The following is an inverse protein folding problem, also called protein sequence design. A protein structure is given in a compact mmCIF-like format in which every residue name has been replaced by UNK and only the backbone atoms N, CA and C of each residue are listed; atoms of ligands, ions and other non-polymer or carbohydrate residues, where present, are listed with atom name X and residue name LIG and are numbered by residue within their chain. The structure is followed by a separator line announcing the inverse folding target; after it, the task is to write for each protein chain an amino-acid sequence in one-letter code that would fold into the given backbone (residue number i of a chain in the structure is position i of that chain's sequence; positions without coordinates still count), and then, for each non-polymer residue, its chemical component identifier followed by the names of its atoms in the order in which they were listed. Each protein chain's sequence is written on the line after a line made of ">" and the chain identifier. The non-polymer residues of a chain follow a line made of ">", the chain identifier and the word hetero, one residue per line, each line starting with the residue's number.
data_IF_289865541926
#
_entry.id   IF_289865541926
#
_cell.length_a   1.000
_cell.length_b   1.000
_cell.length_c   1.000
_cell.angle_alpha   90.00
_cell.angle_beta   90.00
_cell.angle_gamma   90.00
#
_symmetry.space_group_name_H-M   'P 1'
#
loop_
_entity.id
_entity.type
_entity.pdbx_description
1 polymer ?
#
# COMPACT_ATOMS: atom_id res chain seq x y z
N UNK A 1 -4.11 1.43 -15.42
CA UNK A 1 -4.87 1.13 -16.16
C UNK A 1 -4.92 -0.18 -16.66
N UNK A 2 -3.62 -1.01 -16.19
CA UNK A 2 -3.00 -2.51 -16.80
C UNK A 2 -3.99 -3.41 -15.64
N UNK A 3 -3.84 -2.90 -14.26
CA UNK A 3 -4.35 -3.67 -13.23
C UNK A 3 -5.83 -2.95 -13.25
N UNK A 4 -6.33 -2.06 -13.68
CA UNK A 4 -8.09 -1.72 -13.75
C UNK A 4 -8.45 -2.75 -14.53
N UNK A 5 -7.99 -2.66 -16.11
CA UNK A 5 -8.16 -3.77 -17.23
C UNK A 5 -8.33 -5.19 -16.35
N UNK A 6 -7.41 -5.55 -15.46
CA UNK A 6 -7.12 -7.05 -14.98
C UNK A 6 -8.49 -7.15 -14.09
N UNK A 7 -8.33 -6.00 -13.42
CA UNK A 7 -9.97 -6.21 -12.21
C UNK A 7 -10.98 -6.11 -13.02
N UNK A 8 -11.13 -5.86 -13.62
CA UNK A 8 -12.33 -5.95 -14.62
C UNK A 8 -12.34 -7.15 -14.78
N UNK A 9 -12.05 -7.99 -14.74
CA UNK A 9 -11.73 -9.68 -15.73
C UNK A 9 -11.82 -10.69 -14.55
N UNK A 10 -11.03 -9.99 -13.21
CA UNK A 10 -10.82 -10.55 -11.74
C UNK A 10 -12.26 -11.07 -11.28
N UNK A 11 -12.95 -12.34 -10.30
CA UNK A 11 -13.60 -11.47 -9.38
C UNK A 11 -13.49 -11.21 -8.56
N UNK A 12 -12.20 -11.20 -7.62
CA UNK A 12 -11.73 -10.19 -6.79
C UNK A 12 -10.62 -9.92 -7.01
N UNK A 13 -10.30 -8.87 -5.87
CA UNK A 13 -9.44 -8.03 -6.17
C UNK A 13 -8.45 -8.27 -4.57
N UNK A 14 -7.14 -8.23 -4.36
CA UNK A 14 -6.58 -8.30 -3.36
C UNK A 14 -5.80 -7.81 -3.30
N UNK A 15 -5.16 -6.53 -1.99
CA UNK A 15 -4.34 -6.28 -2.15
C UNK A 15 -3.08 -6.63 -0.96
N UNK A 16 -2.31 -6.98 -0.98
CA UNK A 16 -1.66 -7.37 -0.19
C UNK A 16 -0.34 -6.97 0.93
N UNK A 17 0.13 -5.73 0.57
CA UNK A 17 1.59 -5.03 0.81
C UNK A 17 1.16 -3.52 0.60
N UNK A 18 1.83 -2.82 1.72
CA UNK A 18 2.02 -1.08 1.31
C UNK A 18 1.01 -0.59 2.30
N UNK A 19 0.80 0.00 2.26
CA UNK A 19 -0.31 1.16 2.79
C UNK A 19 -1.27 2.12 1.95
N UNK A 20 -1.47 3.62 2.45
CA UNK A 20 -2.37 4.30 1.48
C UNK A 20 -1.37 5.65 1.32
N UNK A 21 0.17 5.36 0.93
CA UNK A 21 1.28 5.37 0.62
C UNK A 21 1.19 5.74 -1.05
N UNK A 22 0.21 4.62 -1.59
CA UNK A 22 0.43 4.45 -2.84
C UNK A 22 -0.91 4.60 -3.69
N UNK A 23 -1.09 6.24 -3.79
CA UNK A 23 -2.01 6.45 -4.78
C UNK A 23 -2.46 5.59 -6.72
N UNK A 24 -3.20 5.70 -7.13
CA UNK A 24 -3.40 5.29 -8.30
C UNK A 24 -4.88 5.98 -8.92
N UNK A 25 -4.90 6.49 -9.98
CA UNK A 25 -5.95 6.72 -10.75
C UNK A 25 -6.41 5.99 -12.02
N UNK A 26 -7.79 5.88 -11.79
CA UNK A 26 -8.80 5.18 -12.77
C UNK A 26 -9.68 5.76 -13.26
N UNK A 27 -9.82 5.91 -14.48
CA UNK A 27 -11.38 6.84 -15.20
C UNK A 27 -11.78 5.48 -16.12
N UNK A 28 -13.44 5.70 -15.46
CA UNK A 28 -14.43 4.87 -15.90
C UNK A 28 -15.49 5.43 -16.25
N UNK A 29 -15.47 5.34 -16.97
CA UNK A 29 -17.17 5.96 -18.22
C UNK A 29 -17.09 7.56 -17.68
N UNK A 30 -15.84 8.15 -17.60
CA UNK A 30 -15.62 9.52 -17.72
C UNK A 30 -15.47 9.91 -16.51
N UNK A 31 -15.86 9.54 -15.13
CA UNK A 31 -15.72 9.25 -13.77
C UNK A 31 -13.90 9.17 -13.48
N UNK A 32 -13.55 10.09 -12.86
CA UNK A 32 -12.12 10.06 -12.07
C UNK A 32 -12.65 9.44 -10.39
N UNK A 33 -11.57 8.22 -10.31
CA UNK A 33 -11.41 7.56 -9.07
C UNK A 33 -9.85 7.98 -8.35
N UNK A 34 -9.58 8.23 -7.30
CA UNK A 34 -8.28 8.17 -6.86
C UNK A 34 -8.31 7.15 -5.54
N UNK A 35 -7.78 6.16 -5.64
CA UNK A 35 -7.67 5.20 -4.74
C UNK A 35 -6.59 5.09 -3.97
N UNK A 36 -6.59 5.09 -2.77
CA UNK A 36 -4.61 4.82 -2.12
C UNK A 36 -5.05 3.73 -1.39
N UNK A 37 -5.83 3.04 -0.43
CA UNK A 37 -6.05 1.71 0.39
C UNK A 37 -6.48 0.87 -0.59
N UNK A 38 -8.15 0.96 -0.84
CA UNK A 38 -9.03 0.60 -1.69
C UNK A 38 -8.44 0.03 -2.87
N UNK A 39 -8.75 -1.20 -3.48
CA UNK A 39 -8.48 -1.98 -4.29
C UNK A 39 -9.39 -1.46 -5.32
N UNK A 40 -8.57 -1.92 -6.90
CA UNK A 40 -9.05 -1.71 -7.84
C UNK A 40 -10.27 -1.97 -8.75
N UNK A 41 -10.38 -3.00 -7.60
CA UNK A 41 -12.34 -3.51 -8.14
C UNK A 41 -12.93 -3.28 -7.67
N UNK A 42 -12.99 -2.29 -6.29
CA UNK A 42 -14.09 -1.54 -5.59
C UNK A 42 -15.01 -0.60 -6.48
N UNK A 43 -14.41 -0.12 -7.48
CA UNK A 43 -15.36 0.26 -8.82
C UNK A 43 -15.64 0.01 -10.22
N UNK A 44 -15.78 -1.55 -9.35
CA UNK A 44 -16.58 -2.26 -10.53
C UNK A 44 -17.46 -2.90 -9.87
N UNK A 45 -18.69 -3.46 -10.50
CA UNK A 45 -20.07 -4.26 -9.85
C UNK A 45 -19.53 -5.56 -9.86
N UNK A 46 -20.25 -6.30 -9.14
CA UNK A 46 -20.60 -7.51 -9.17
C UNK A 46 -18.74 -7.88 -9.03
N UNK A 47 -17.67 -6.84 -8.16
CA UNK A 47 -15.95 -7.97 -7.59
C UNK A 47 -16.32 -7.52 -5.81
N UNK A 48 -15.25 -8.57 -5.85
CA UNK A 48 -14.96 -8.40 -4.39
C UNK A 48 -13.81 -7.74 -3.93
N UNK A 49 -13.71 -6.93 -3.65
CA UNK A 49 -12.07 -6.08 -3.06
C UNK A 49 -11.69 -6.76 -1.66
N UNK A 50 -10.52 -6.91 -1.42
CA UNK A 50 -10.18 -7.19 0.00
C UNK A 50 -8.62 -6.35 0.17
N UNK A 51 -8.62 -6.16 1.10
CA UNK A 51 -7.20 -5.59 1.92
C UNK A 51 -6.72 -7.15 2.77
N UNK A 52 -5.51 -7.77 2.29
CA UNK A 52 -4.57 -8.47 2.92
C UNK A 52 -4.28 -8.43 4.51
N UNK A 53 -3.46 -8.98 4.99
CA UNK A 53 -2.63 -8.56 6.22
C UNK A 53 -1.09 -8.07 6.01
N UNK A 54 -0.94 -8.16 5.08
CA UNK A 54 0.52 -7.31 4.66
C UNK A 54 0.60 -5.95 4.35
N UNK A 55 -1.07 -5.50 4.12
CA UNK A 55 -1.21 -4.06 4.15
C UNK A 55 -1.34 -3.44 5.92
N UNK A 56 -0.68 -2.02 5.67
CA UNK A 56 -0.98 -1.33 6.83
C UNK A 56 -1.79 -0.50 6.63
N UNK A 57 -3.16 -0.42 7.41
CA UNK A 57 -4.11 -0.02 7.09
C UNK A 57 -4.33 1.49 7.91
N UNK A 58 -4.60 2.79 7.88
CA UNK A 58 -4.82 4.39 8.34
C UNK A 58 -6.49 3.58 8.24
N UNK A 59 -6.99 3.76 9.74
CA UNK A 59 -8.43 3.42 9.71
C UNK A 59 -9.77 4.78 9.16
N UNK A 60 -8.55 5.99 9.55
CA UNK A 60 -9.70 7.44 9.44
C UNK A 60 -9.36 7.59 8.04
N UNK A 61 -8.28 7.31 7.50
CA UNK A 61 -7.75 7.81 5.70
C UNK A 61 -9.06 6.47 5.18
N UNK A 62 -8.98 5.31 5.53
CA UNK A 62 -9.87 4.73 4.91
C UNK A 62 -11.06 4.85 4.42
N UNK A 63 -11.41 5.36 6.09
CA UNK A 63 -12.93 5.63 5.99
C UNK A 63 -13.33 7.11 5.33
N UNK A 64 -12.38 7.85 4.98
CA UNK A 64 -12.32 9.21 4.29
C UNK A 64 -12.71 8.44 2.62
N UNK A 65 -11.61 7.61 2.46
CA UNK A 65 -11.84 7.13 1.01
C UNK A 65 -13.19 6.24 -0.02
N UNK A 66 -13.63 5.62 1.05
CA UNK A 66 -14.82 4.86 1.50
C UNK A 66 -16.16 6.03 1.35
N UNK A 67 -15.75 7.22 1.94
CA UNK A 67 -16.90 8.26 1.83
C UNK A 67 -16.91 9.20 0.51
N UNK A 68 -15.61 9.58 0.04
CA UNK A 68 -14.86 9.89 -1.40
C UNK A 68 -15.61 8.94 -2.63
N UNK A 69 -15.41 7.75 -2.63
CA UNK A 69 -16.23 7.15 -3.53
C UNK A 69 -17.53 7.06 -3.50
N UNK A 70 -18.19 6.91 -2.35
CA UNK A 70 -19.30 7.00 -2.24
C UNK A 70 -20.10 8.36 -2.71
N UNK A 71 -19.53 9.30 -2.80
CA UNK A 71 -20.52 10.06 -3.45
C UNK A 71 -20.27 10.20 -4.99
N UNK A 72 -19.31 8.97 -5.11
CA UNK A 72 -19.21 9.56 -6.82
C UNK A 72 -20.22 7.97 -7.30
N UNK A 73 -21.35 7.77 -6.39
CA UNK A 73 -21.80 6.61 -6.77
C UNK A 73 -21.82 5.61 -6.41
N UNK A 74 -19.99 4.96 -5.97
CA UNK A 74 -19.88 3.95 -5.62
C UNK A 74 -20.17 3.29 -3.95
N UNK A 75 -20.92 2.33 -4.07
CA UNK A 75 -21.45 1.78 -2.66
C UNK A 75 -20.62 0.60 -2.45
N UNK A 76 -20.04 0.63 -0.84
CA UNK A 76 -19.10 -0.36 -0.46
C UNK A 76 -19.79 -0.51 1.01
N UNK A 77 -19.93 -1.96 0.85
CA UNK A 77 -20.46 -2.99 2.10
C UNK A 77 -19.87 -4.37 2.25
N UNK A 78 -20.35 -5.24 3.36
CA UNK A 78 -19.60 -6.22 3.88
C UNK A 78 -19.74 -7.45 2.67
N UNK A 79 -20.69 -7.16 1.18
CA UNK A 79 -20.43 -8.27 0.35
C UNK A 79 -19.06 -8.16 -0.71
N UNK A 80 -19.29 -6.61 -0.60
CA UNK A 80 -18.03 -6.36 -2.11
C UNK A 80 -16.82 -5.52 -1.35
N UNK A 81 -16.79 -5.83 -0.16
CA UNK A 81 -15.35 -5.10 0.28
C UNK A 81 -14.87 -5.58 1.90
N UNK A 82 -13.64 -6.48 2.11
CA UNK A 82 -13.20 -7.21 3.42
C UNK A 82 -11.95 -6.18 3.53
N UNK A 83 -11.65 -6.70 4.82
CA UNK A 83 -10.39 -6.22 5.88
C UNK A 83 -9.97 -7.69 6.44
N UNK A 84 -8.48 -7.87 6.35
CA UNK A 84 -8.18 -8.64 6.88
C UNK A 84 -7.76 -8.37 8.44
N UNK A 85 -8.73 -9.12 9.35
CA UNK A 85 -8.72 -9.00 10.82
C UNK A 85 -7.41 -8.69 11.12
N UNK A 86 -6.17 -9.37 10.32
CA UNK A 86 -5.01 -9.10 10.95
C UNK A 86 -3.86 -8.27 10.89
N UNK A 87 -4.41 -7.13 9.96
CA UNK A 87 -4.30 -6.23 9.21
C UNK A 87 -3.80 -5.41 10.35
N UNK A 88 -2.88 -4.32 10.50
CA UNK A 88 -2.00 -3.80 11.41
C UNK A 88 -2.68 -2.64 11.20
N UNK A 89 -2.69 -1.80 12.09
CA UNK A 89 -3.61 -0.23 12.09
C UNK A 89 -2.43 0.55 11.72
N UNK A 90 -2.62 1.82 11.41
CA UNK A 90 -1.44 2.97 11.16
C UNK A 90 -2.50 3.91 12.58
N UNK A 91 -1.54 4.80 12.94
CA UNK A 91 -1.71 5.12 14.64
C UNK A 91 -1.10 6.60 14.29
N UNK A 92 -1.77 7.82 14.80
CA UNK A 92 -1.11 9.30 14.86
C UNK A 92 0.36 9.40 14.98
N UNK A 93 0.25 8.28 15.85
CA UNK A 93 2.29 8.30 16.33
C UNK A 93 2.55 7.45 15.04
N UNK A 94 2.29 6.83 14.45
CA UNK A 94 3.08 6.51 13.66
C UNK A 94 3.62 7.64 12.59
N UNK A 95 2.29 8.74 11.76
CA UNK A 95 2.68 9.36 11.64
C UNK A 95 3.72 10.67 11.87
N UNK A 96 3.17 11.21 12.83
CA UNK A 96 4.52 11.90 13.51
C UNK A 96 5.57 11.28 13.72
N UNK A 97 5.88 9.73 14.11
CA UNK A 97 7.29 9.39 13.69
C UNK A 97 7.96 9.59 12.46
N UNK A 98 7.07 9.18 11.44
CA UNK A 98 7.87 9.08 10.20
C UNK A 98 7.93 10.49 9.63
N UNK A 99 7.07 11.86 10.05
CA UNK A 99 7.66 13.20 10.06
C UNK A 99 9.33 13.21 10.74
N UNK A 100 8.98 13.43 11.97
CA UNK A 100 10.38 13.00 13.04
C UNK A 100 11.34 13.09 12.31
N UNK A 101 11.07 11.43 11.86
CA UNK A 101 12.53 10.86 10.86
C UNK A 101 12.94 11.97 9.85
N UNK A 102 11.91 12.23 8.95
CA UNK A 102 12.24 12.75 7.58
C UNK A 102 12.97 13.86 8.00
N UNK A 103 12.67 14.99 8.72
CA UNK A 103 12.87 16.29 9.51
C UNK A 103 13.86 16.19 9.98
N UNK A 104 14.36 15.26 10.66
CA UNK A 104 15.60 14.42 11.36
C UNK A 104 17.08 14.50 10.63
N UNK A 105 16.46 13.72 9.56
CA UNK A 105 17.01 12.80 8.01
C UNK A 105 18.26 13.90 7.75
N UNK A 106 17.67 15.11 7.30
CA UNK A 106 18.35 16.42 6.58
C UNK A 106 18.81 15.85 4.98
N UNK A 107 20.00 15.86 4.39
CA UNK A 107 20.66 15.30 3.03
C UNK A 107 20.36 13.89 2.95
N UNK A 108 19.97 13.02 3.90
CA UNK A 108 19.90 11.68 4.41
C UNK A 108 18.81 11.26 4.01
N UNK A 109 17.45 12.31 3.90
CA UNK A 109 15.88 11.55 3.92
C UNK A 109 15.71 10.64 3.05
N UNK A 110 14.78 9.98 3.47
CA UNK A 110 14.24 8.92 2.43
C UNK A 110 13.56 9.33 1.20
N UNK A 111 12.89 10.39 1.45
CA UNK A 111 11.84 10.97 0.78
C UNK A 111 10.86 10.58 1.03
N UNK A 112 9.74 9.83 2.01
CA UNK A 112 8.90 9.35 2.38
C UNK A 112 7.58 10.11 2.19
N UNK A 113 6.33 9.52 2.11
CA UNK A 113 4.81 10.47 2.08
C UNK A 113 4.76 10.68 3.43
N UNK A 114 5.26 10.56 4.53
CA UNK A 114 4.95 11.29 5.98
C UNK A 114 3.82 10.49 6.41
N UNK A 115 3.32 9.04 5.89
CA UNK A 115 1.82 8.75 6.10
C UNK A 115 2.09 7.75 7.14
N UNK A 116 3.01 7.53 8.17
CA UNK A 116 3.86 6.51 9.01
C UNK A 116 3.51 4.90 9.06
N UNK A 117 3.56 4.61 7.30
CA UNK A 117 4.11 3.43 7.11
C UNK A 117 5.00 2.37 7.29
N UNK A 118 6.36 3.14 7.38
CA UNK A 118 7.49 2.73 8.25
C UNK A 118 6.95 2.22 9.25
N UNK A 119 7.38 3.50 10.17
CA UNK A 119 6.90 3.20 11.68
C UNK A 119 5.71 1.89 11.96
N UNK A 120 4.66 1.76 11.01
CA UNK A 120 3.67 0.70 11.30
C UNK A 120 4.05 -0.76 11.04
N UNK A 121 5.68 -0.53 10.12
CA UNK A 121 5.73 -2.16 9.77
C UNK A 121 6.77 -2.14 10.60
N UNK A 122 7.81 -1.46 11.27
CA UNK A 122 7.92 -1.51 12.30
C UNK A 122 7.36 -2.19 13.57
N UNK A 123 6.36 -1.16 14.02
CA UNK A 123 5.91 -2.13 14.74
C UNK A 123 5.13 -3.45 14.57
N UNK A 124 4.72 -3.70 13.71
CA UNK A 124 4.40 -5.17 13.39
C UNK A 124 5.34 -6.41 13.43
N UNK A 125 6.50 -5.80 12.96
CA UNK A 125 7.60 -6.70 13.27
C UNK A 125 8.25 -6.82 14.91
N UNK A 126 8.01 -5.43 15.56
CA UNK A 126 8.52 -5.39 16.85
C UNK A 126 7.10 -5.49 17.61
N UNK A 127 5.60 -6.71 17.07
CA UNK A 127 4.81 -7.21 17.83
C UNK A 127 4.31 -6.66 18.76
N UNK A 128 3.80 -5.07 18.59
CA UNK A 128 3.14 -4.46 19.44
C UNK A 128 2.31 -3.58 18.60
N UNK A 129 1.93 -3.98 17.62
CA UNK A 129 1.16 -2.99 16.70
C UNK A 129 -0.44 -3.76 17.20
N UNK A 130 -0.92 -3.06 16.99
CA UNK A 130 -2.59 -2.82 17.20
C UNK A 130 -3.47 -3.67 16.03
N UNK A 131 -4.29 -4.22 15.68
CA UNK A 131 -4.43 -4.97 14.46
C UNK A 131 -6.10 -5.05 14.43
N UNK A 132 -6.75 -4.61 12.81
CA UNK A 132 -8.41 -4.61 12.98
C UNK A 132 -9.03 -5.66 13.95
N UNK A 133 -8.54 -6.37 14.84
CA UNK A 133 -9.33 -7.37 15.50
C UNK A 133 -9.18 -7.36 16.80
N UNK A 134 -8.29 -6.48 17.19
CA UNK A 134 -8.25 -6.14 18.16
C UNK A 134 -9.38 -4.87 18.42
N UNK A 135 -9.61 -4.18 17.86
CA UNK A 135 -10.68 -3.56 17.73
C UNK A 135 -12.52 -3.90 18.46
N UNK A 136 -12.45 -5.53 18.64
CA UNK A 136 -13.55 -6.42 19.22
C UNK A 136 -13.96 -5.92 20.24
N UNK A 137 -12.21 -6.01 20.86
CA UNK A 137 -12.63 -5.93 22.60
C UNK A 137 -12.46 -4.89 23.18
N UNK A 138 -12.68 -4.02 24.23
CA UNK A 138 -12.24 -2.69 24.58
C UNK A 138 -11.10 -3.19 25.87
N UNK A 139 -11.43 -4.50 26.00
CA UNK A 139 -10.28 -4.93 26.93
C UNK A 139 -9.19 -5.16 26.19
N UNK A 140 -8.88 -6.08 25.15
CA UNK A 140 -8.51 -5.93 24.34
C UNK A 140 -7.39 -4.90 23.99
N UNK A 141 -7.82 -3.92 23.45
CA UNK A 141 -7.57 -2.77 22.70
C UNK A 141 -6.32 -2.09 23.81
N UNK A 142 -6.98 -1.73 25.21
CA UNK A 142 -6.60 -0.98 26.20
C UNK A 142 -5.23 -2.02 26.85
N UNK A 143 -5.15 -3.22 26.30
CA UNK A 143 -3.50 -3.63 27.25
C UNK A 143 -3.05 -3.58 25.78
N UNK A 144 -3.23 -3.82 24.75
CA UNK A 144 -2.56 -3.57 23.38
C UNK A 144 -2.50 -1.64 23.27
N UNK A 145 -3.37 -1.04 23.67
CA UNK A 145 -2.13 0.72 23.66
C UNK A 145 -1.50 0.56 25.01
N UNK A 146 -1.85 0.10 25.68
CA UNK A 146 -0.55 0.17 27.37
C UNK A 146 1.00 0.11 26.48
N UNK A 147 0.64 -0.99 25.66
CA UNK A 147 2.28 -1.72 25.51
C UNK A 147 2.51 -0.86 24.05
N UNK A 148 1.92 -0.49 23.02
CA UNK A 148 2.64 0.37 22.22
C UNK A 148 3.03 1.61 22.16
N UNK A 149 2.09 2.30 23.20
CA UNK A 149 2.27 3.46 24.28
C UNK A 149 3.35 3.23 24.96
N UNK A 150 3.63 1.96 25.75
CA UNK A 150 5.07 2.70 26.37
C UNK A 150 6.57 2.65 25.59
N UNK A 151 6.28 2.08 24.12
CA UNK A 151 7.43 2.57 23.25
C UNK A 151 7.54 3.92 22.75
N UNK A 152 6.57 3.90 22.58
CA UNK A 152 6.09 5.58 21.26
C UNK A 152 6.54 6.15 22.87
N UNK A 153 5.71 6.72 23.93
CA UNK A 153 5.56 7.41 24.60
C UNK A 153 7.11 7.39 25.23
N UNK A 154 8.22 6.42 25.54
CA UNK A 154 9.29 6.55 25.56
C UNK A 154 10.17 7.22 24.51
N UNK A 155 10.41 7.24 23.43
CA UNK A 155 10.57 7.76 22.60
C UNK A 155 10.31 9.39 22.42
N UNK A 156 9.03 9.69 22.66
CA UNK A 156 8.50 11.45 22.62
C UNK A 156 9.38 11.85 23.63
N UNK A 157 9.33 11.40 25.02
CA UNK A 157 9.70 11.89 25.97
C UNK A 157 11.25 12.16 26.09
N UNK A 158 11.93 11.01 25.26
CA UNK A 158 13.41 11.52 24.86
C UNK A 158 13.90 12.74 23.74
N UNK A 159 12.90 12.44 22.75
CA UNK A 159 12.84 14.23 21.90
C UNK A 159 11.69 15.09 22.66
N UNK A 160 11.51 15.24 23.52
CA UNK A 160 10.95 16.83 24.25
C UNK A 160 9.59 16.49 23.95
N UNK A 161 8.69 15.88 23.24
CA UNK A 161 7.54 16.21 22.99
C UNK A 161 6.44 15.59 23.81
N UNK A 162 5.06 16.04 23.52
CA UNK A 162 3.90 15.86 24.31
C UNK A 162 3.78 14.22 24.46
N UNK A 163 3.41 13.36 25.31
CA UNK A 163 2.94 12.08 25.02
C UNK A 163 1.66 11.88 24.82
N UNK A 164 1.20 10.86 24.09
CA UNK A 164 0.23 10.33 23.40
C UNK A 164 -0.60 9.98 24.69
N UNK A 165 -2.03 10.30 25.06
CA UNK A 165 -2.91 9.49 25.94
C UNK A 165 -4.02 8.42 25.60
N UNK A 166 -3.58 7.49 26.50
CA UNK A 166 -4.23 6.21 26.09
C UNK A 166 -5.50 5.89 26.22
N UNK A 167 -6.44 6.94 26.84
CA UNK A 167 -7.92 6.63 27.01
C UNK A 167 -8.15 7.41 25.89
N UNK A 168 -7.67 9.05 25.14
CA UNK A 168 -8.45 9.27 24.32
C UNK A 168 -7.78 9.25 22.90
N UNK A 169 -6.60 8.24 22.47
CA UNK A 169 -6.33 7.52 21.83
C UNK A 169 -7.39 6.21 21.35
N UNK A 170 -8.03 5.30 22.83
CA UNK A 170 -8.84 4.04 23.11
C UNK A 170 -9.83 5.17 22.49
N UNK A 171 -10.79 5.98 22.99
CA UNK A 171 -11.49 6.53 22.76
C UNK A 171 -12.04 6.90 21.37
N UNK A 172 -11.07 7.38 20.76
CA UNK A 172 -11.17 7.69 19.08
C UNK A 172 -10.88 6.45 18.35
N UNK A 173 -10.55 5.20 18.29
CA UNK A 173 -10.96 3.94 18.22
C UNK A 173 -11.81 3.22 18.17
N UNK A 174 -12.33 3.01 19.08
CA UNK A 174 -14.32 3.01 20.16
C UNK A 174 -14.84 3.64 19.07
N UNK A 175 -14.68 4.98 18.80
CA UNK A 175 -15.99 5.49 18.12
C UNK A 175 -15.86 4.67 16.44
N UNK A 176 -14.39 4.70 15.80
CA UNK A 176 -14.42 3.94 14.47
C UNK A 176 -14.38 2.93 14.78
N UNK A 177 -14.41 2.25 15.55
CA UNK A 177 -14.48 0.31 15.69
C UNK A 177 -15.85 -0.18 14.71
N UNK A 178 -16.93 0.47 14.99
CA UNK A 178 -18.06 -0.62 13.95
C UNK A 178 -18.21 -0.48 12.69
N UNK A 179 -17.42 1.00 11.77
CA UNK A 179 -17.55 1.00 10.87
C UNK A 179 -16.48 0.34 10.31
N UNK A 180 -15.29 0.05 10.90
CA UNK A 180 -14.32 -0.89 10.36
C UNK A 180 -14.34 -2.08 10.81
N UNK A 181 -15.06 -2.41 11.74
CA UNK A 181 -15.44 -4.25 11.87
C UNK A 181 -17.02 -4.87 11.21
N UNK A 182 -17.29 -3.62 10.38
CA UNK A 182 -18.42 -4.59 9.57
C UNK A 182 -17.91 -5.31 8.56
N UNK A 183 -16.06 -4.96 7.86
CA UNK A 183 -15.29 -5.16 6.93
C UNK A 183 -14.73 -6.38 7.41
N UNK A 184 -14.36 -6.51 8.64
CA UNK A 184 -13.38 -7.32 9.08
C UNK A 184 -13.65 -8.96 9.00
N UNK A 185 -12.62 -9.59 8.15
CA UNK A 185 -12.81 -11.03 7.86
C UNK A 185 -11.54 -11.75 7.91
N UNK A 186 -11.87 -12.77 8.35
CA UNK A 186 -10.62 -14.04 8.29
C UNK A 186 -10.06 -14.61 6.57
N UNK A 187 -9.52 -13.31 6.01
CA UNK A 187 -8.83 -13.58 4.86
C UNK A 187 -8.41 -14.85 4.20
N UNK A 188 -7.63 -15.17 4.78
CA UNK A 188 -6.82 -16.39 4.32
C UNK A 188 -7.85 -17.92 3.78
N UNK A 189 -9.09 -17.52 5.15
CA UNK A 189 -10.48 -18.55 4.75
C UNK A 189 -11.32 -18.05 3.84
N UNK A 190 -11.27 -16.78 3.54
CA UNK A 190 -11.64 -16.37 2.40
C UNK A 190 -11.30 -16.30 1.03
N UNK A 191 -10.15 -16.33 1.28
CA UNK A 191 -9.58 -16.95 -0.11
C UNK A 191 -9.03 -18.54 -0.61
N UNK A 192 -9.53 -19.12 0.44
CA UNK A 192 -9.82 -20.60 0.32
C UNK A 192 -11.49 -21.16 -0.37
N UNK A 193 -12.01 -19.87 0.53
CA UNK A 193 -13.59 -20.74 0.04
C UNK A 193 -13.29 -19.90 -1.74
N UNK A 194 -12.77 -18.47 -1.79
CA UNK A 194 -13.05 -18.04 -3.80
C UNK A 194 -12.41 -19.54 -4.39
N UNK A 195 -11.39 -19.89 -4.41
CA UNK A 195 -10.20 -20.59 -4.80
C UNK A 195 -11.25 -22.28 -5.11
N UNK A 196 -12.21 -22.46 -4.11
CA UNK A 196 -12.84 -23.56 -3.81
C UNK A 196 -14.42 -23.36 -4.92
N UNK A 197 -14.58 -22.28 -4.81
CA UNK A 197 -15.71 -21.80 -6.24
C UNK A 197 -14.80 -21.33 -7.72
N UNK A 198 -13.97 -21.37 -8.00
CA UNK A 198 -13.06 -21.54 -9.09
C UNK A 198 -13.14 -20.19 -9.33
N UNK A 199 -13.10 -18.88 -8.31
CA UNK A 199 -13.13 -17.65 -9.12
C UNK A 199 -11.48 -17.46 -9.37
N UNK A 200 -11.66 -15.99 -10.11
CA UNK A 200 -10.57 -15.56 -10.74
C UNK A 200 -10.20 -14.46 -9.51
N UNK A 201 -9.07 -14.71 -9.02
CA UNK A 201 -8.28 -13.43 -8.04
C UNK A 201 -7.24 -12.94 -8.69
N UNK A 202 -7.14 -11.91 -8.66
CA UNK A 202 -6.31 -10.63 -9.24
C UNK A 202 -5.24 -10.56 -7.65
N UNK A 203 -4.14 -10.37 -7.21
CA UNK A 203 -3.10 -9.87 -6.43
C UNK A 203 -2.77 -8.61 -6.93
N UNK A 204 -2.91 -7.29 -6.28
CA UNK A 204 -2.92 -6.16 -6.38
C UNK A 204 -1.51 -5.76 -5.86
N UNK A 205 -0.54 -5.98 -6.50
CA UNK A 205 0.72 -4.88 -6.10
C UNK A 205 0.82 -3.49 -5.94
N UNK A 206 1.78 -2.67 -4.73
CA UNK A 206 1.66 -1.11 -4.80
C UNK A 206 3.35 -1.18 -4.88
N UNK A 207 3.86 -0.20 -5.07
CA UNK A 207 5.09 0.71 -5.14
C UNK A 207 5.91 0.11 -6.75
N UNK A 208 6.65 -0.75 -6.01
CA UNK A 208 7.67 -1.35 -7.47
C UNK A 208 8.92 -1.88 -6.65
N UNK A 209 9.66 -2.74 -7.82
CA UNK A 209 10.74 -3.66 -6.91
C UNK A 209 11.80 -2.82 -6.56
N UNK A 210 12.41 -1.75 -7.30
CA UNK A 210 13.18 -1.12 -6.99
C UNK A 210 12.96 -0.57 -5.17
N UNK A 211 11.51 -0.70 -4.66
CA UNK A 211 11.03 -0.06 -3.84
C UNK A 211 11.14 -1.18 -2.57
N UNK A 212 10.80 -1.92 -2.82
CA UNK A 212 11.33 -3.38 -1.90
C UNK A 212 12.15 -3.74 -0.65
N UNK A 213 11.57 -3.54 0.19
CA UNK A 213 12.50 -3.67 1.39
C UNK A 213 14.16 -4.38 1.73
N UNK A 214 13.96 -5.45 1.07
CA UNK A 214 15.31 -6.72 0.54
C UNK A 214 16.02 -6.68 -0.48
N UNK A 215 15.42 -6.26 -1.50
CA UNK A 215 15.59 -6.68 -2.68
C UNK A 215 15.56 -4.99 -3.67
N UNK A 216 15.23 -4.19 -2.97
CA UNK A 216 15.55 -3.15 -3.65
C UNK A 216 16.77 -2.05 -3.49
N UNK A 217 16.83 -0.54 -3.44
CA UNK A 217 17.56 0.11 -3.47
C UNK A 217 17.97 0.52 -2.28
N UNK A 218 18.24 -0.30 -1.00
CA UNK A 218 18.25 0.21 0.27
C UNK A 218 19.20 1.18 0.78
N UNK A 219 18.88 2.20 1.43
CA UNK A 219 17.94 2.39 2.34
C UNK A 219 16.53 3.42 1.73
N UNK A 220 17.13 3.38 0.12
CA UNK A 220 15.82 4.29 -0.54
C UNK A 220 14.71 3.27 -0.42
N UNK A 221 13.81 2.80 0.07
CA UNK A 221 12.81 1.59 -0.08
C UNK A 221 11.81 2.21 0.60
N UNK A 222 10.63 1.24 0.51
CA UNK A 222 9.35 0.90 1.18
C UNK A 222 9.81 0.41 2.32
N UNK A 223 8.75 0.22 3.19
CA UNK A 223 9.06 -0.58 4.58
C UNK A 223 8.28 -2.58 4.21
N UNK A 224 7.91 -2.72 2.76
CA UNK A 224 7.37 -3.84 2.66
C UNK A 224 7.89 -4.24 1.84
N UNK A 225 8.03 -5.97 1.62
CA UNK A 225 7.74 -6.58 0.58
C UNK A 225 7.07 -6.51 -0.87
N UNK A 226 7.42 -5.42 -1.92
CA UNK A 226 6.89 -5.58 -3.00
C UNK A 226 7.03 -6.58 -4.21
N UNK A 227 7.95 -7.53 -3.99
CA UNK A 227 8.10 -8.90 -5.29
C UNK A 227 6.31 -9.67 -4.82
N UNK A 228 6.09 -10.29 -6.12
CA UNK A 228 5.26 -10.95 -5.80
C UNK A 228 4.75 -12.53 -4.78
N UNK A 229 5.95 -12.80 -4.21
CA UNK A 229 5.96 -13.98 -3.30
C UNK A 229 5.39 -13.31 -2.06
N UNK A 230 5.76 -12.03 -1.71
CA UNK A 230 4.68 -11.65 -0.80
C UNK A 230 3.56 -11.48 -0.67
N UNK A 231 2.61 -11.73 -1.96
CA UNK A 231 1.35 -12.05 -1.79
C UNK A 231 0.73 -12.93 -0.89
N UNK A 232 1.45 -14.25 -0.97
CA UNK A 232 1.27 -15.23 -0.31
C UNK A 232 1.19 -15.08 1.12
N UNK A 233 2.24 -14.20 1.35
CA UNK A 233 2.57 -13.90 3.24
C UNK A 233 1.51 -12.98 3.53
N UNK A 234 1.49 -12.02 2.62
CA UNK A 234 0.60 -10.84 2.57
C UNK A 234 -1.00 -10.94 2.68
N UNK A 235 -1.34 -11.87 2.24
CA UNK A 235 -3.30 -12.65 2.09
C UNK A 235 -3.32 -13.57 3.21
N UNK A 236 -2.28 -14.46 3.45
CA UNK A 236 -2.45 -16.12 4.72
C UNK A 236 -3.02 -17.00 3.42
N UNK A 237 -2.47 -17.03 1.74
CA UNK A 237 -2.47 -18.31 0.79
C UNK A 237 -1.65 -18.67 0.78
N UNK A 238 -1.47 -20.10 0.58
CA UNK A 238 -0.12 -20.98 0.04
C UNK A 238 0.33 -20.16 -1.07
N UNK A 239 1.87 -20.78 -1.34
CA UNK A 239 2.23 -19.97 -2.82
C UNK A 239 2.12 -20.51 -4.04
N UNK A 240 1.67 -21.94 -3.51
CA UNK A 240 0.96 -22.10 -5.28
C UNK A 240 -0.35 -21.73 -5.39
N UNK A 241 -0.90 -20.76 -4.68
CA UNK A 241 -1.84 -19.88 -5.31
C UNK A 241 -1.66 -18.47 -6.41
N UNK A 242 -0.09 -18.30 -6.76
CA UNK A 242 -0.01 -17.58 -7.66
C UNK A 242 0.47 -18.10 -8.52
N UNK A 243 -0.85 -18.34 -10.16
CA UNK A 243 -0.66 -19.12 -11.17
C UNK A 243 0.34 -18.54 -11.78
N UNK A 244 0.14 -17.08 -12.13
CA UNK A 244 1.12 -16.52 -13.16
C UNK A 244 0.81 -14.67 -12.20
N UNK A 245 2.72 -14.46 -12.98
CA UNK A 245 3.01 -13.27 -12.49
C UNK A 245 3.08 -12.28 -13.21
N UNK A 246 2.05 -11.11 -13.89
CA UNK A 246 2.59 -10.61 -14.51
C UNK A 246 3.28 -8.86 -14.03
N UNK A 247 4.54 -8.79 -14.87
CA UNK A 247 5.47 -7.68 -14.52
C UNK A 247 4.62 -6.78 -15.56
N UNK A 248 4.76 -5.43 -15.03
CA UNK A 248 4.48 -4.29 -15.48
C UNK A 248 5.25 -2.94 -14.99
N UNK A 249 6.26 -2.67 -16.57
CA UNK A 249 6.83 -1.75 -16.81
C UNK A 249 6.76 -0.64 -17.94
N UNK A 250 7.00 0.54 -17.65
CA UNK A 250 7.17 1.69 -18.64
C UNK A 250 8.22 1.35 -19.59
N UNK A 251 8.58 1.65 -20.92
CA UNK A 251 9.46 1.66 -22.16
C UNK A 251 10.76 2.56 -21.67
N UNK A 252 10.08 3.10 -20.30
CA UNK A 252 11.28 4.23 -19.47
C UNK A 252 11.36 4.11 -18.10
N UNK A 253 12.32 4.60 -17.99
CA UNK A 253 12.31 4.61 -16.19
C UNK A 253 11.93 5.54 -15.48
N UNK A 254 11.07 5.62 -14.41
CA UNK A 254 11.06 6.61 -13.40
C UNK A 254 11.02 6.55 -12.19
N UNK A 255 11.22 7.19 -11.44
CA UNK A 255 11.97 7.19 -9.92
C UNK A 255 11.29 8.70 -9.37
N UNK A 256 10.84 8.41 -8.14
CA UNK A 256 10.50 9.17 -7.08
C UNK A 256 11.53 9.27 -5.82
N UNK A 257 11.90 10.37 -4.82
CA UNK A 257 12.35 10.59 -4.14
C UNK A 257 13.93 10.47 -4.53
N UNK A 258 14.90 10.45 -3.59
CA UNK A 258 16.08 9.93 -3.65
C UNK A 258 16.95 8.40 -4.07
N UNK A 259 18.41 8.06 -4.29
CA UNK A 259 18.67 6.94 -4.17
C UNK A 259 18.92 6.95 -5.95
N UNK A 260 19.71 5.50 -5.98
CA UNK A 260 20.31 5.48 -7.09
C UNK A 260 19.99 5.58 -8.66
N UNK A 261 19.92 5.83 -9.50
CA UNK A 261 19.18 6.01 -10.62
C UNK A 261 20.81 5.52 -12.28
N UNK A 262 20.99 4.47 -12.30
CA UNK A 262 21.66 4.42 -13.38
C UNK A 262 21.56 5.16 -14.78
N UNK A 263 20.27 4.99 -15.35
CA UNK A 263 19.96 5.18 -16.12
C UNK A 263 19.11 6.75 -16.24
N UNK A 264 19.59 7.74 -15.31
CA UNK A 264 19.00 8.52 -15.33
C UNK A 264 19.29 9.50 -16.53
N UNK A 265 18.72 10.66 -16.74
CA UNK A 265 18.49 11.74 -17.70
C UNK A 265 18.73 13.03 -16.81
N UNK A 266 19.50 14.03 -17.08
CA UNK A 266 19.14 15.38 -16.26
C UNK A 266 19.28 16.32 -17.55
N UNK A 267 19.26 16.02 -18.96
CA UNK A 267 19.25 16.73 -20.01
C UNK A 267 17.69 16.82 -20.63
N UNK A 268 17.79 17.62 -21.86
CA UNK A 268 16.74 18.22 -22.41
C UNK A 268 15.36 16.49 -22.77
N UNK A 269 16.18 15.24 -23.05
CA UNK A 269 15.77 14.16 -23.18
C UNK A 269 14.81 13.73 -21.81
N UNK A 270 15.57 13.97 -20.82
CA UNK A 270 14.77 13.79 -19.59
C UNK A 270 13.15 14.25 -19.42
N UNK A 271 13.51 15.74 -19.63
CA UNK A 271 13.07 16.87 -19.31
C UNK A 271 11.27 16.37 -20.35
N UNK A 272 12.16 15.69 -22.06
CA UNK A 272 10.83 15.70 -22.63
C UNK A 272 9.71 14.24 -22.17
N UNK A 273 10.61 13.21 -22.08
CA UNK A 273 9.74 11.94 -21.03
C UNK A 273 8.91 12.34 -20.22
N UNK A 274 9.61 13.40 -18.97
CA UNK A 274 9.15 13.58 -18.22
C UNK A 274 7.65 14.36 -18.08
N UNK A 275 7.68 15.31 -19.10
CA UNK A 275 6.81 16.14 -19.47
C UNK A 275 5.22 15.03 -20.37
N UNK A 276 5.55 15.04 -21.45
CA UNK A 276 4.84 13.58 -22.31
C UNK A 276 4.56 12.41 -22.16
N UNK A 277 5.36 12.02 -20.48
CA UNK A 277 5.02 10.94 -19.93
C UNK A 277 3.70 11.56 -18.95
N UNK A 278 3.52 12.89 -18.88
CA UNK A 278 3.15 13.38 -17.31
C UNK A 278 3.29 12.72 -15.92
N UNK A 279 4.74 12.71 -15.73
CA UNK A 279 5.52 11.85 -14.83
C UNK A 279 5.32 12.93 -13.33
N UNK A 280 4.49 12.73 -12.93
CA UNK A 280 4.46 13.13 -11.25
C UNK A 280 3.74 12.43 -10.24
N UNK A 281 3.71 12.21 -9.19
CA UNK A 281 3.22 11.58 -7.97
C UNK A 281 1.72 11.71 -7.54
N UNK A 282 1.16 10.75 -7.94
CA UNK A 282 -0.31 11.02 -8.02
C UNK A 282 -1.11 11.59 -6.65
N UNK A 283 0.00 11.34 -5.43
CA UNK A 283 -0.57 11.58 -3.97
C UNK A 283 -0.11 12.89 -3.40
N UNK A 284 1.50 12.70 -4.63
CA UNK A 284 2.39 14.21 -3.61
C UNK A 284 2.78 15.07 -4.70
N UNK A 285 2.06 15.07 -5.87
CA UNK A 285 2.72 15.66 -7.11
C UNK A 285 3.71 16.03 -7.44
N UNK A 286 4.45 15.17 -6.54
CA UNK A 286 6.55 15.66 -7.31
C UNK A 286 6.73 15.16 -8.30
N UNK A 287 7.51 15.77 -9.29
CA UNK A 287 8.14 15.75 -10.27
C UNK A 287 8.95 14.36 -9.91
N UNK A 288 8.42 13.23 -11.16
CA UNK A 288 9.19 12.02 -11.58
C UNK A 288 10.74 12.10 -12.01
N UNK A 289 11.71 11.80 -11.55
CA UNK A 289 13.19 11.55 -12.33
C UNK A 289 13.04 10.42 -13.49
N UNK A 290 13.57 10.95 -14.67
CA UNK A 290 13.31 10.15 -15.77
C UNK A 290 14.43 9.74 -16.13
N UNK A 291 14.61 8.47 -16.81
CA UNK A 291 15.92 7.93 -17.32
C UNK A 291 15.38 6.59 -18.52
N UNK A 292 16.35 6.39 -18.93
CA UNK A 292 16.07 5.03 -20.45
C UNK A 292 15.49 3.68 -19.76
N UNK A 293 15.33 3.18 -20.51
CA UNK A 293 14.48 1.82 -20.19
C UNK A 293 16.13 0.97 -19.24
N UNK A 294 15.98 0.42 -18.02
CA UNK A 294 16.68 -0.56 -17.42
C UNK A 294 16.66 -1.81 -17.93
N UNK A 295 17.46 -2.37 -18.84
CA UNK A 295 16.75 -4.03 -19.24
C UNK A 295 18.01 -4.58 -18.05
N UNK A 296 18.90 -4.54 -17.68
CA UNK A 296 19.35 -5.19 -16.14
C UNK A 296 18.54 -5.26 -15.16
N UNK A 297 18.10 -4.51 -14.70
CA UNK A 297 17.34 -4.43 -13.69
C UNK A 297 15.54 -5.06 -13.69
N UNK A 298 15.24 -5.21 -15.65
CA UNK A 298 14.17 -5.89 -15.49
C UNK A 298 14.54 -7.14 -15.45
N UNK A 299 15.83 -7.19 -16.21
CA UNK A 299 15.69 -8.90 -16.08
C UNK A 299 16.72 -9.29 -14.67
N UNK A 300 16.67 -8.57 -14.09
CA UNK A 300 16.88 -9.27 -12.25
C UNK A 300 15.52 -9.33 -11.93
N UNK A 301 14.66 -8.22 -11.78
CA UNK A 301 13.55 -8.45 -11.49
C UNK A 301 12.20 -9.64 -11.88
N UNK A 302 12.61 -9.72 -13.01
CA UNK A 302 11.78 -10.97 -13.99
C UNK A 302 12.39 -12.38 -12.92
N UNK A 303 13.55 -12.24 -12.40
CA UNK A 303 14.11 -13.63 -11.81
C UNK A 303 13.66 -13.62 -10.39
N UNK A 304 13.93 -12.60 -9.46
CA UNK A 304 13.71 -11.97 -8.10
C UNK A 304 11.91 -12.72 -7.81
N UNK A 305 10.88 -11.95 -8.89
CA UNK A 305 9.56 -12.25 -8.30
C UNK A 305 9.04 -13.23 -9.64
N UNK A 306 10.13 -14.28 -10.06
CA UNK A 306 9.34 -15.08 -10.19
C UNK A 306 8.19 -14.79 -11.87
N UNK A 307 8.71 -13.86 -12.86
CA UNK A 307 7.60 -12.73 -13.96
C UNK A 307 7.50 -13.80 -14.79
N UNK A 308 5.99 -13.92 -15.43
CA UNK A 308 6.04 -14.99 -16.38
C UNK A 308 5.82 -14.00 -17.63
N UNK A 309 5.29 -12.80 -17.14
CA UNK A 309 4.98 -11.98 -18.77
C UNK A 309 5.05 -10.21 -18.85
N UNK A 310 5.65 -9.66 -18.95
CA UNK A 310 5.72 -7.88 -19.13
C UNK A 310 4.83 -7.71 -20.08
N UNK A 311 4.30 -6.35 -19.22
CA UNK A 311 2.94 -5.57 -19.63
C UNK A 311 3.81 -4.02 -19.79
N UNK A 312 4.41 -3.98 -20.99
CA UNK A 312 5.11 -2.79 -21.26
C UNK A 312 4.43 -1.43 -22.04
N UNK A 313 4.44 -0.43 -21.11
CA UNK A 313 3.19 0.83 -20.72
C UNK A 313 4.35 1.92 -21.48
N UNK A 314 3.52 2.51 -21.84
CA UNK A 314 4.17 4.48 -22.04
C UNK A 314 4.97 4.27 -23.25
N UNK A 315 4.74 3.00 -24.27
CA UNK A 315 5.56 3.28 -25.69
C UNK A 315 5.71 4.85 -26.47
N UNK A 316 4.42 5.14 -26.32
CA UNK A 316 3.50 6.36 -26.82
C UNK A 316 4.01 7.28 -26.39
N UNK A 317 4.70 7.76 -25.54
CA UNK A 317 6.08 8.16 -24.99
C UNK A 317 7.39 8.90 -25.41
N UNK A 318 7.96 7.84 -26.15
CA UNK A 318 9.17 7.34 -26.62
C UNK A 318 9.04 8.40 -27.95
#
# INVERSE_FOLDING_TARGET
>A
KIVDWLSEQADVVIRFQGGHNAGHTLVIDGVTYKLRLLPSGIVRKNKVSIIGNGVVVDPWALLDEINEIGEKGVEVNSENFMISEAANLILPFHREMDEIREDAAGKSKIGTTRRGIGPAYEDKVGRRSIRVMDLRSEKNLNQRLETVLLHHNAIRKGLGKKIFEKNQLKDDLLKIAPDILKFSAPVWLKIDQFKKQKKKILFEGAQGILLDVDHGTYPFVTSSNTVASSAATGTGCGPNSINYVLGITKAYTTRVGEGPFPTELVDKIGELLGTRGKEFGTVTSRKRRCGWFDGVLVRQTIKVSGIDGIALTKLDVL
#
